data_IF_592034639762
#
_entry.id   IF_592034639762
#
_cell.length_a   1.000
_cell.length_b   1.000
_cell.length_c   1.000
_cell.angle_alpha   90.00
_cell.angle_beta   90.00
_cell.angle_gamma   90.00
#
_symmetry.space_group_name_H-M   'P 1'
#
loop_
_entity.id
_entity.type
_entity.pdbx_description
1 polymer ?
#
# COMPACT_ATOMS: atom_id res chain seq x y z
N UNK A 1 -16.16 34.87 40.49
CA UNK A 1 -16.02 34.17 41.65
C UNK A 1 -16.86 34.90 42.58
N UNK A 2 -18.11 35.37 41.91
CA UNK A 2 -18.96 36.30 43.02
C UNK A 2 -20.34 35.83 43.30
N UNK A 3 -20.73 34.98 42.95
CA UNK A 3 -22.39 34.33 43.28
C UNK A 3 -22.36 33.19 43.73
N UNK A 4 -22.15 32.88 44.58
CA UNK A 4 -22.41 31.32 45.39
C UNK A 4 -22.59 31.13 47.18
N UNK A 5 -23.88 30.79 47.03
CA UNK A 5 -24.21 30.74 48.76
C UNK A 5 -23.02 29.60 49.43
N UNK A 6 -22.81 29.71 50.57
CA UNK A 6 -21.84 29.12 51.01
C UNK A 6 -21.75 27.77 51.06
N UNK A 7 -23.60 27.13 51.07
CA UNK A 7 -23.45 25.89 51.18
C UNK A 7 -23.37 25.32 49.95
N UNK A 8 -23.48 25.99 48.73
CA UNK A 8 -23.25 25.69 47.19
C UNK A 8 -21.94 25.61 46.70
N UNK A 9 -20.99 26.43 47.42
CA UNK A 9 -19.42 26.62 47.51
C UNK A 9 -18.97 24.75 47.90
N UNK A 10 -19.58 24.69 49.05
CA UNK A 10 -19.18 22.88 49.64
C UNK A 10 -19.77 22.05 48.79
N UNK A 11 -20.77 21.96 48.37
CA UNK A 11 -21.56 20.98 47.45
C UNK A 11 -20.18 21.23 46.31
N UNK A 12 -20.19 22.23 45.40
CA UNK A 12 -19.38 22.44 44.18
C UNK A 12 -18.33 21.79 44.82
N UNK A 13 -16.63 21.75 45.81
CA UNK A 13 -15.94 21.37 46.72
C UNK A 13 -15.95 19.87 46.69
N UNK A 14 -16.73 19.46 46.96
CA UNK A 14 -17.59 18.06 46.99
C UNK A 14 -16.97 17.09 45.50
N UNK A 15 -18.00 17.74 44.94
CA UNK A 15 -18.17 17.32 43.09
C UNK A 15 -16.74 17.24 42.57
N UNK A 16 -15.73 18.49 42.87
CA UNK A 16 -14.81 18.29 42.05
C UNK A 16 -13.38 17.66 42.69
N UNK A 17 -13.54 17.53 44.37
CA UNK A 17 -12.55 16.45 44.62
C UNK A 17 -13.19 14.91 44.44
N UNK A 18 -14.46 14.86 43.94
CA UNK A 18 -15.06 13.09 43.76
C UNK A 18 -14.64 13.31 42.51
N UNK A 19 -14.49 14.21 41.20
CA UNK A 19 -14.09 13.74 40.57
C UNK A 19 -12.59 13.84 39.86
N UNK A 20 -11.81 14.60 40.45
CA UNK A 20 -10.38 14.51 41.14
C UNK A 20 -9.87 13.03 41.28
N UNK A 21 -11.22 12.55 42.49
CA UNK A 21 -9.79 11.37 42.67
C UNK A 21 -10.58 10.06 41.61
N UNK A 22 -11.57 9.94 41.04
CA UNK A 22 -12.54 8.76 40.31
C UNK A 22 -12.11 9.37 39.01
N UNK A 23 -12.24 10.33 38.23
CA UNK A 23 -12.05 10.25 36.73
C UNK A 23 -10.65 10.18 35.68
N UNK A 24 -9.63 9.94 36.60
CA UNK A 24 -8.57 8.99 36.16
C UNK A 24 -8.50 7.10 35.91
N UNK A 25 -9.72 7.02 36.19
CA UNK A 25 -10.21 5.99 36.21
C UNK A 25 -10.13 4.97 35.04
N UNK A 26 -10.45 5.97 33.83
CA UNK A 26 -11.17 5.04 32.51
C UNK A 26 -9.21 4.69 32.22
N UNK A 27 -9.30 3.73 31.48
CA UNK A 27 -7.66 3.54 31.17
C UNK A 27 -7.82 3.72 29.33
N UNK A 28 -8.07 5.35 29.32
CA UNK A 28 -8.11 5.41 27.89
C UNK A 28 -7.13 5.85 26.90
N UNK A 29 -5.84 5.62 27.44
CA UNK A 29 -4.90 5.10 26.07
C UNK A 29 -4.83 3.98 25.84
N UNK A 30 -5.32 2.92 26.36
CA UNK A 30 -5.38 1.67 26.01
C UNK A 30 -6.39 1.47 25.08
N UNK A 31 -8.10 2.16 25.10
CA UNK A 31 -8.58 2.09 24.32
C UNK A 31 -8.99 2.31 22.83
N UNK A 32 -8.39 3.99 23.35
CA UNK A 32 -7.70 4.81 22.23
C UNK A 32 -6.75 4.18 21.22
N UNK A 33 -5.64 3.75 21.85
CA UNK A 33 -4.29 2.85 21.22
C UNK A 33 -5.31 1.75 20.36
N UNK A 34 -5.52 0.90 20.90
CA UNK A 34 -6.45 -0.30 20.40
C UNK A 34 -7.34 0.18 18.87
N UNK A 35 -8.02 0.94 18.73
CA UNK A 35 -8.79 1.77 18.03
C UNK A 35 -8.17 2.28 17.26
N UNK A 36 -7.29 3.34 17.46
CA UNK A 36 -6.57 3.96 16.46
C UNK A 36 -5.67 2.82 15.62
N UNK A 37 -5.44 1.94 16.10
CA UNK A 37 -4.44 0.83 15.11
C UNK A 37 -4.99 0.28 14.53
N UNK A 38 -6.36 -0.25 14.80
CA UNK A 38 -7.35 -0.50 14.01
C UNK A 38 -7.90 0.08 12.84
N UNK A 39 -7.93 1.38 12.70
CA UNK A 39 -8.32 2.22 11.95
C UNK A 39 -7.17 2.54 10.96
N UNK A 40 -5.77 2.54 11.38
CA UNK A 40 -4.58 2.79 10.88
C UNK A 40 -4.72 2.06 9.99
N UNK A 41 -4.65 0.61 10.68
CA UNK A 41 -4.23 -0.73 9.98
C UNK A 41 -5.11 -0.76 8.40
N UNK A 42 -6.55 -0.62 8.88
CA UNK A 42 -7.50 -0.25 7.82
C UNK A 42 -6.98 0.52 6.40
N UNK A 43 -6.76 1.61 6.97
CA UNK A 43 -6.28 2.70 5.92
C UNK A 43 -5.18 2.30 5.39
N UNK A 44 -4.25 2.14 5.74
CA UNK A 44 -2.91 1.43 4.76
C UNK A 44 -3.53 0.22 4.04
N UNK A 45 -4.29 -0.99 4.25
CA UNK A 45 -4.56 -1.33 3.35
C UNK A 45 -5.75 -1.14 2.50
N UNK A 46 -6.38 -0.01 2.83
CA UNK A 46 -7.41 0.12 1.33
C UNK A 46 -6.58 1.20 0.71
N UNK A 47 -5.65 2.10 0.88
CA UNK A 47 -4.58 2.29 0.37
C UNK A 47 -3.76 1.50 -0.93
N UNK A 48 -3.55 0.38 -0.31
CA UNK A 48 -2.59 -0.54 -0.62
C UNK A 48 -3.80 -1.57 -1.63
N UNK A 49 -5.17 -1.33 -1.66
CA UNK A 49 -6.23 -1.97 -2.36
C UNK A 49 -6.29 -0.92 -3.83
N UNK A 50 -5.69 0.04 -3.75
CA UNK A 50 -6.13 1.20 -5.11
C UNK A 50 -5.26 0.32 -6.40
N UNK A 51 -5.96 0.28 -7.03
CA UNK A 51 -5.66 -0.73 -8.13
C UNK A 51 -5.21 -0.04 -9.00
N UNK A 52 -3.62 -0.10 -9.88
CA UNK A 52 -3.39 0.37 -10.97
C UNK A 52 -3.19 -0.51 -12.20
N UNK A 53 -3.35 0.55 -13.06
CA UNK A 53 -3.39 -0.32 -14.69
C UNK A 53 -2.95 -0.87 -15.36
N UNK A 54 -1.37 -0.06 -14.92
CA UNK A 54 0.01 0.20 -15.55
C UNK A 54 0.62 -1.81 -16.09
N UNK A 55 0.44 -2.52 -15.02
CA UNK A 55 0.97 -4.18 -15.56
C UNK A 55 -0.30 -4.36 -16.42
N UNK A 56 -1.58 -4.27 -16.47
CA UNK A 56 -2.06 -4.62 -17.57
C UNK A 56 -1.78 -3.96 -19.05
N UNK A 57 -1.41 -2.48 -18.90
CA UNK A 57 -1.43 -1.77 -19.87
C UNK A 57 -0.09 -2.49 -20.71
N UNK A 58 1.16 -2.45 -19.86
CA UNK A 58 2.21 -3.07 -20.25
C UNK A 58 2.11 -4.34 -20.86
N UNK A 59 1.31 -5.05 -20.29
CA UNK A 59 0.88 -6.97 -21.05
C UNK A 59 0.07 -6.79 -22.31
N UNK A 60 -1.07 -5.73 -22.38
CA UNK A 60 -1.33 -5.41 -23.45
C UNK A 60 -0.46 -4.79 -24.72
N UNK A 61 0.51 -3.67 -24.07
CA UNK A 61 1.62 -3.29 -25.12
C UNK A 61 2.11 -4.04 -25.73
N UNK A 62 2.42 -5.43 -25.14
CA UNK A 62 3.16 -6.07 -25.67
C UNK A 62 2.96 -7.22 -25.98
N UNK A 63 1.79 -7.74 -25.97
CA UNK A 63 1.40 -9.02 -26.24
C UNK A 63 0.09 -9.13 -27.06
N UNK A 64 -0.69 -7.86 -27.77
CA UNK A 64 -1.57 -8.00 -28.59
C UNK A 64 -0.88 -6.70 -29.81
N UNK A 65 -0.34 -7.68 -30.93
CA UNK A 65 0.13 -7.19 -32.23
C UNK A 65 -0.65 -6.24 -32.89
N UNK A 66 0.26 -5.52 -33.90
CA UNK A 66 -0.97 -4.69 -35.05
C UNK A 66 -0.40 -2.87 -34.99
N UNK A 67 -0.61 -2.66 -35.98
CA UNK A 67 0.24 -1.17 -36.29
C UNK A 67 -1.50 -0.36 -36.47
N UNK A 68 -2.11 -1.76 -37.58
CA UNK A 68 -3.72 -1.34 -37.82
C UNK A 68 -4.42 -0.83 -37.08
N UNK A 69 -5.48 0.03 -37.99
CA UNK A 69 -6.45 0.28 -36.62
C UNK A 69 -7.27 -0.19 -35.67
N UNK A 70 -7.58 -1.45 -36.39
CA UNK A 70 -8.54 -2.23 -35.69
C UNK A 70 -7.82 -2.60 -34.16
N UNK A 71 -6.27 -3.36 -34.23
CA UNK A 71 -5.40 -3.75 -32.71
C UNK A 71 -5.25 -2.31 -31.93
N UNK A 72 -5.01 -1.00 -32.73
CA UNK A 72 -4.79 -0.20 -31.61
C UNK A 72 -6.42 0.18 -31.09
N UNK A 73 -7.61 -0.45 -31.74
CA UNK A 73 -9.00 0.02 -31.14
C UNK A 73 -9.15 -0.90 -29.83
N UNK A 74 -8.34 -2.07 -30.38
CA UNK A 74 -8.71 -3.31 -29.30
C UNK A 74 -8.05 -2.87 -28.01
N UNK A 75 -6.68 -2.60 -28.28
CA UNK A 75 -5.82 -2.02 -26.90
C UNK A 75 -6.29 -0.89 -26.15
N UNK A 76 -6.94 -0.06 -27.28
CA UNK A 76 -7.14 1.35 -26.35
C UNK A 76 -8.25 1.01 -25.67
N UNK A 77 -9.44 -0.01 -26.16
CA UNK A 77 -10.57 -0.51 -25.26
C UNK A 77 -10.27 -1.25 -24.35
N UNK A 78 -9.69 -2.37 -24.03
CA UNK A 78 -9.43 -3.25 -23.08
C UNK A 78 -9.24 -2.24 -22.11
N UNK A 79 -7.44 -1.11 -22.18
CA UNK A 79 -7.30 -0.16 -21.01
C UNK A 79 -8.43 0.36 -20.50
N UNK A 80 -9.65 1.35 -21.35
CA UNK A 80 -10.38 1.75 -20.96
C UNK A 80 -11.48 1.06 -19.86
N UNK A 81 -12.03 0.18 -20.68
CA UNK A 81 -12.79 -0.69 -19.92
C UNK A 81 -12.20 -1.02 -18.11
N UNK A 82 -10.45 -1.32 -18.35
CA UNK A 82 -9.90 -1.01 -17.27
C UNK A 82 -9.96 0.33 -16.05
N UNK A 83 -10.03 0.98 -16.74
CA UNK A 83 -9.87 2.41 -16.08
C UNK A 83 -12.11 3.03 -15.90
N UNK A 84 -12.91 2.64 -16.48
CA UNK A 84 -14.31 2.36 -16.68
C UNK A 84 -14.48 1.72 -15.52
N UNK A 85 -14.09 0.76 -14.97
CA UNK A 85 -14.51 -0.19 -13.69
C UNK A 85 -13.42 0.49 -11.95
N UNK A 86 -12.79 0.93 -12.62
CA UNK A 86 -12.14 1.47 -11.06
C UNK A 86 -12.88 2.76 -11.27
N UNK A 87 -13.12 3.63 -11.98
CA UNK A 87 -13.90 4.97 -11.96
C UNK A 87 -15.27 4.11 -11.51
N UNK A 88 -16.03 3.05 -11.76
CA UNK A 88 -17.77 3.25 -11.10
C UNK A 88 -17.12 2.63 -9.81
N UNK A 89 -16.33 2.24 -9.87
CA UNK A 89 -16.09 1.52 -7.95
C UNK A 89 -15.95 3.04 -7.06
N UNK A 90 -15.16 3.67 -7.38
CA UNK A 90 -14.70 5.21 -7.01
C UNK A 90 -16.00 6.01 -7.11
N UNK A 91 -16.85 5.96 -7.49
CA UNK A 91 -18.16 6.65 -7.68
C UNK A 91 -19.33 5.83 -6.70
N UNK A 92 -18.91 4.78 -6.36
CA UNK A 92 -19.73 4.37 -5.37
C UNK A 92 -19.24 4.62 -3.84
N UNK A 93 -18.16 4.49 -3.61
CA UNK A 93 -17.10 4.47 -2.35
C UNK A 93 -16.56 5.88 -2.28
N UNK A 94 -16.42 6.81 -2.75
CA UNK A 94 -16.25 8.21 -2.46
C UNK A 94 -16.91 9.15 -3.02
N UNK A 95 -17.36 10.84 -2.48
CA UNK A 95 -18.10 11.40 -2.69
C UNK A 95 -17.53 12.19 -3.81
N UNK A 96 -16.01 12.56 -3.68
CA UNK A 96 -15.28 13.18 -4.83
C UNK A 96 -15.66 12.78 -6.52
N UNK A 97 -15.52 11.28 -6.45
CA UNK A 97 -15.84 10.66 -7.42
C UNK A 97 -17.14 10.96 -8.17
N UNK A 98 -17.86 10.67 -6.98
CA UNK A 98 -19.69 10.65 -7.61
C UNK A 98 -19.85 11.99 -7.65
N UNK A 99 -19.68 12.79 -7.02
CA UNK A 99 -19.55 14.07 -7.59
C UNK A 99 -19.24 14.95 -8.92
N UNK A 100 -18.17 13.96 -9.49
CA UNK A 100 -17.21 14.36 -10.83
C UNK A 100 -18.65 13.56 -11.67
N UNK A 101 -18.69 12.35 -11.53
CA UNK A 101 -19.51 11.09 -12.25
C UNK A 101 -21.15 11.08 -11.63
N UNK A 102 -22.11 11.90 -11.46
CA UNK A 102 -23.02 11.58 -10.77
C UNK A 102 -24.02 10.30 -11.46
N UNK A 103 -23.89 10.56 -12.87
CA UNK A 103 -24.72 9.24 -13.44
C UNK A 103 -23.93 8.63 -14.78
N UNK A 104 -23.99 7.93 -15.66
CA UNK A 104 -23.89 7.19 -16.41
C UNK A 104 -23.79 7.64 -17.55
N UNK A 105 -24.13 8.86 -17.64
CA UNK A 105 -24.68 10.29 -18.81
C UNK A 105 -23.15 10.74 -18.65
N UNK A 106 -22.83 11.26 -17.70
CA UNK A 106 -21.34 11.99 -17.66
C UNK A 106 -20.05 10.95 -17.73
N UNK A 107 -19.75 9.56 -17.63
CA UNK A 107 -18.96 8.84 -18.26
C UNK A 107 -19.10 8.75 -19.60
N UNK A 108 -20.31 9.01 -20.54
CA UNK A 108 -20.32 9.02 -21.93
C UNK A 108 -20.07 10.14 -22.16
N UNK A 109 -20.21 11.89 -21.80
CA UNK A 109 -19.58 12.60 -21.95
C UNK A 109 -18.29 13.02 -22.00
N UNK A 110 -17.25 12.21 -20.87
CA UNK A 110 -16.00 12.55 -20.41
C UNK A 110 -15.67 11.38 -21.26
N UNK A 111 -16.42 10.63 -22.46
CA UNK A 111 -15.66 9.83 -23.32
C UNK A 111 -15.06 8.61 -22.25
N UNK A 112 -15.54 8.13 -21.36
CA UNK A 112 -15.13 6.81 -20.84
C UNK A 112 -16.35 5.70 -21.37
N UNK A 113 -17.32 5.78 -21.66
CA UNK A 113 -18.45 5.51 -22.05
C UNK A 113 -18.80 5.66 -23.95
N UNK A 114 -19.33 4.50 -24.70
CA UNK A 114 -19.88 4.72 -25.53
C UNK A 114 -21.15 4.95 -25.09
N UNK A 115 -22.53 5.49 -26.05
CA UNK A 115 -23.84 5.57 -25.79
C UNK A 115 -24.35 3.72 -25.94
N UNK A 116 -24.02 3.12 -26.67
CA UNK A 116 -24.42 1.41 -26.99
C UNK A 116 -23.75 1.17 -25.22
N UNK A 117 -22.60 1.14 -24.87
CA UNK A 117 -21.85 0.64 -23.64
C UNK A 117 -22.61 0.78 -22.25
N UNK A 118 -23.44 1.99 -22.24
CA UNK A 118 -23.76 3.04 -21.63
C UNK A 118 -25.63 1.89 -21.21
N UNK A 119 -26.27 2.18 -22.37
CA UNK A 119 -27.20 1.64 -22.90
C UNK A 119 -27.08 -0.48 -22.24
N UNK A 120 -26.19 -0.57 -22.44
CA UNK A 120 -25.93 -2.33 -22.12
C UNK A 120 -25.70 -2.36 -20.45
N UNK A 121 -24.73 -1.16 -20.13
CA UNK A 121 -24.88 -1.34 -18.55
C UNK A 121 -26.76 -0.94 -18.08
N UNK A 122 -26.79 -0.41 -18.27
CA UNK A 122 -28.56 0.67 -18.29
C UNK A 122 -29.19 -0.40 -17.76
N UNK A 123 -29.41 -1.85 -19.22
CA UNK A 123 -30.63 -2.95 -19.13
C UNK A 123 -29.75 -3.63 -18.05
N UNK A 124 -28.85 -4.38 -18.30
CA UNK A 124 -28.07 -5.02 -16.95
C UNK A 124 -28.65 -4.89 -15.88
N UNK A 125 -28.58 -3.64 -15.45
CA UNK A 125 -28.13 -3.14 -13.80
C UNK A 125 -29.91 -2.83 -13.22
N UNK A 126 -31.02 -3.40 -14.68
CA UNK A 126 -32.31 -3.72 -14.45
C UNK A 126 -32.90 -5.27 -13.57
N UNK A 127 -31.67 -5.92 -14.35
CA UNK A 127 -31.88 -6.73 -13.62
C UNK A 127 -31.01 -7.50 -12.71
N UNK A 128 -29.75 -7.06 -12.69
CA UNK A 128 -29.03 -7.29 -11.46
C UNK A 128 -28.35 -5.86 -11.11
N UNK A 129 -28.81 -5.01 -9.91
CA UNK A 129 -28.16 -3.59 -9.65
C UNK A 129 -27.23 -3.62 -8.64
N UNK A 130 -26.51 -5.01 -8.51
CA UNK A 130 -25.25 -4.54 -7.43
C UNK A 130 -23.96 -5.37 -8.75
N UNK A 131 -23.90 -5.21 -9.36
CA UNK A 131 -22.58 -6.12 -10.62
C UNK A 131 -22.06 -5.09 -11.76
N UNK A 132 -22.84 -4.55 -11.98
CA UNK A 132 -22.37 -3.49 -12.99
C UNK A 132 -20.62 -3.12 -13.13
N UNK A 133 -20.21 -2.96 -12.15
CA UNK A 133 -19.02 -1.99 -12.07
C UNK A 133 -17.92 -3.11 -12.35
N UNK A 134 -18.66 -4.97 -12.61
CA UNK A 134 -17.62 -5.44 -12.53
C UNK A 134 -17.77 -5.83 -14.07
N UNK A 135 -19.13 -5.57 -14.97
CA UNK A 135 -19.21 -5.66 -16.49
C UNK A 135 -17.60 -5.19 -17.41
N UNK A 136 -17.45 -4.47 -17.25
CA UNK A 136 -16.38 -3.94 -18.36
C UNK A 136 -15.18 -4.68 -18.19
N UNK A 137 -14.66 -5.30 -16.70
CA UNK A 137 -13.69 -5.94 -16.67
C UNK A 137 -13.96 -7.53 -17.41
N UNK A 138 -15.07 -7.51 -17.67
CA UNK A 138 -15.71 -8.82 -18.19
C UNK A 138 -15.83 -8.81 -19.66
N UNK A 139 -15.97 -7.23 -20.35
CA UNK A 139 -15.64 -7.06 -21.28
C UNK A 139 -14.36 -7.09 -22.01
N UNK A 140 -13.51 -6.49 -20.91
CA UNK A 140 -11.90 -6.15 -21.63
C UNK A 140 -11.34 -7.87 -21.61
N UNK A 141 -11.71 -8.63 -21.08
CA UNK A 141 -11.23 -10.21 -20.51
C UNK A 141 -12.13 -10.92 -22.09
N UNK A 142 -13.13 -10.60 -22.64
CA UNK A 142 -13.52 -11.21 -23.25
C UNK A 142 -13.01 -10.49 -25.19
N UNK A 143 -12.60 -9.23 -25.21
CA UNK A 143 -11.60 -8.83 -26.02
C UNK A 143 -10.68 -9.53 -26.21
N UNK A 144 -10.06 -9.69 -25.12
CA UNK A 144 -8.68 -10.25 -24.99
C UNK A 144 -8.85 -11.59 -25.83
N UNK A 145 -9.74 -12.65 -25.16
CA UNK A 145 -9.89 -13.69 -25.55
C UNK A 145 -10.43 -13.52 -27.40
N UNK A 146 -10.94 -12.59 -27.47
CA UNK A 146 -11.13 -12.72 -29.19
C UNK A 146 -9.66 -12.31 -29.99
N UNK A 147 -9.39 -11.10 -29.28
CA UNK A 147 -7.52 -10.77 -29.86
C UNK A 147 -6.97 -12.35 -30.46
N UNK A 148 -6.91 -12.88 -29.41
CA UNK A 148 -6.38 -14.24 -29.47
C UNK A 148 -6.88 -15.05 -30.57
N UNK A 149 -8.20 -15.49 -30.51
CA UNK A 149 -8.89 -16.38 -31.90
C UNK A 149 -8.48 -15.46 -32.98
N UNK A 150 -8.59 -14.27 -33.08
CA UNK A 150 -8.21 -13.38 -34.25
C UNK A 150 -6.72 -13.29 -34.68
N UNK A 151 -5.82 -14.13 -34.02
CA UNK A 151 -4.32 -14.14 -33.93
C UNK A 151 -3.41 -12.48 -34.00
N UNK A 152 -3.99 -12.08 -33.23
CA UNK A 152 -3.10 -10.79 -32.87
C UNK A 152 -3.01 -10.77 -31.16
N UNK A 153 -2.79 -11.94 -30.57
CA UNK A 153 -2.21 -12.46 -29.84
C UNK A 153 -1.71 -13.95 -30.03
N UNK A 154 -0.27 -14.15 -30.35
CA UNK A 154 0.32 -15.61 -30.93
C UNK A 154 0.45 -16.35 -29.62
N UNK A 155 0.78 -16.04 -28.83
CA UNK A 155 1.14 -17.41 -27.53
C UNK A 155 -0.34 -17.48 -26.08
N UNK A 156 -0.42 -18.44 -25.88
CA UNK A 156 -1.87 -18.62 -24.81
C UNK A 156 -1.19 -18.19 -24.07
N UNK A 157 -0.29 -18.34 -23.25
CA UNK A 157 0.74 -17.56 -21.97
C UNK A 157 0.48 -16.17 -22.19
N UNK A 158 0.58 -15.42 -22.79
CA UNK A 158 0.41 -13.77 -23.31
C UNK A 158 -1.45 -13.71 -22.75
N UNK A 159 -2.31 -14.80 -23.23
CA UNK A 159 -3.79 -14.31 -22.77
C UNK A 159 -3.98 -14.36 -21.61
N UNK A 160 -2.99 -15.66 -20.89
CA UNK A 160 -3.32 -16.31 -19.48
C UNK A 160 -2.32 -14.88 -18.35
N UNK A 161 -1.44 -14.36 -18.87
CA UNK A 161 -1.35 -13.65 -18.01
C UNK A 161 -1.54 -12.00 -17.63
N UNK A 162 -2.23 -11.97 -19.33
CA UNK A 162 -3.28 -10.63 -19.07
C UNK A 162 -4.67 -10.76 -18.62
N UNK A 163 -5.48 -12.01 -18.58
CA UNK A 163 -6.86 -12.24 -17.75
C UNK A 163 -6.00 -12.58 -16.48
N UNK A 164 -5.19 -12.83 -15.98
CA UNK A 164 -4.73 -12.61 -14.33
C UNK A 164 -4.61 -11.66 -14.28
N UNK A 165 -3.78 -10.58 -14.66
CA UNK A 165 -3.58 -9.33 -14.08
C UNK A 165 -5.48 -8.44 -14.09
N UNK A 166 -5.99 -8.72 -14.88
CA UNK A 166 -7.49 -8.44 -14.98
C UNK A 166 -8.29 -8.82 -13.68
N UNK A 167 -7.99 -9.95 -13.55
CA UNK A 167 -8.39 -10.86 -12.28
C UNK A 167 -7.85 -9.81 -10.95
N UNK A 168 -6.87 -9.73 -10.89
CA UNK A 168 -6.01 -9.33 -9.71
C UNK A 168 -6.39 -7.71 -9.60
N UNK A 169 -6.65 -7.08 -10.73
CA UNK A 169 -7.33 -5.74 -10.69
C UNK A 169 -9.03 -5.55 -10.31
N UNK A 170 -9.69 -6.61 -10.97
CA UNK A 170 -10.94 -7.03 -10.13
C UNK A 170 -10.99 -6.87 -8.56
N UNK A 171 -10.29 -7.79 -7.95
CA UNK A 171 -10.03 -8.82 -6.69
C UNK A 171 -10.12 -7.17 -6.06
N UNK A 172 -8.93 -5.98 -6.12
CA UNK A 172 -8.19 -5.25 -5.27
C UNK A 172 -9.66 -4.39 -5.89
N UNK A 173 -10.06 -4.11 -7.33
CA UNK A 173 -11.57 -2.97 -6.88
C UNK A 173 -12.64 -3.86 -5.96
N UNK A 174 -12.77 -5.06 -5.85
CA UNK A 174 -13.86 -5.26 -5.14
C UNK A 174 -13.16 -5.33 -3.23
N UNK A 175 -11.82 -5.15 -3.03
CA UNK A 175 -11.14 -5.13 -1.71
C UNK A 175 -11.91 -4.06 -1.11
N UNK A 176 -11.65 -2.94 -2.34
CA UNK A 176 -12.12 -1.06 -1.47
C UNK A 176 -13.89 -1.40 -1.21
N UNK A 177 -14.22 -2.12 -2.04
CA UNK A 177 -15.85 -1.70 -2.14
C UNK A 177 -15.83 -2.99 -0.37
N UNK A 178 -15.54 -3.69 -0.31
CA UNK A 178 -15.82 -4.82 1.13
C UNK A 178 -14.97 -3.87 2.23
N UNK A 179 -14.46 -2.86 2.34
CA UNK A 179 -13.52 -1.72 2.95
C UNK A 179 -14.86 -0.55 3.43
N UNK A 180 -15.60 -0.34 2.71
CA UNK A 180 -16.32 0.48 2.26
C UNK A 180 -17.87 0.03 2.69
N UNK A 181 -18.10 -1.10 2.41
CA UNK A 181 -19.44 -1.98 2.76
C UNK A 181 -19.37 -2.30 4.45
N UNK A 182 -17.85 -3.10 4.83
CA UNK A 182 -17.78 -3.42 6.28
C UNK A 182 -16.81 -2.45 6.72
N UNK A 183 -17.38 -1.21 7.38
CA UNK A 183 -17.07 -0.18 8.23
C UNK A 183 -16.64 -0.74 9.59
N UNK A 184 -15.90 -0.16 9.73
CA UNK A 184 -15.60 0.13 11.65
C UNK A 184 -16.52 -0.62 12.47
N UNK A 185 -17.33 -1.55 13.20
CA UNK A 185 -18.43 -1.20 14.08
C UNK A 185 -18.50 -0.39 14.90
N UNK A 186 -19.70 0.48 14.62
CA UNK A 186 -20.68 1.60 14.91
C UNK A 186 -20.18 1.82 16.34
N UNK A 187 -20.66 0.15 17.39
CA UNK A 187 -20.63 0.39 18.94
C UNK A 187 -19.03 0.51 18.70
N UNK A 188 -18.05 0.45 18.27
CA UNK A 188 -16.90 0.16 19.03
C UNK A 188 -15.95 1.82 18.94
N UNK A 189 -16.64 2.33 17.46
CA UNK A 189 -16.64 3.72 17.58
C UNK A 189 -17.20 4.88 18.51
N UNK A 190 -18.31 4.21 18.93
CA UNK A 190 -19.17 5.03 19.80
C UNK A 190 -19.06 4.97 21.05
N UNK A 191 -18.02 3.53 21.62
CA UNK A 191 -17.64 3.83 23.16
C UNK A 191 -16.12 3.91 23.27
N UNK A 192 -15.49 4.68 22.06
CA UNK A 192 -14.15 4.83 22.22
C UNK A 192 -14.21 6.49 22.50
N UNK A 193 -14.93 7.60 21.43
CA UNK A 193 -15.40 8.52 21.77
C UNK A 193 -16.54 9.16 22.94
N UNK A 194 -17.18 7.92 23.40
CA UNK A 194 -17.56 8.00 24.69
C UNK A 194 -16.90 8.12 25.94
N UNK A 195 -15.83 7.12 25.84
CA UNK A 195 -15.25 7.08 26.99
C UNK A 195 -14.24 8.61 26.93
N UNK A 196 -13.47 9.28 25.57
CA UNK A 196 -12.46 10.22 25.67
C UNK A 196 -13.46 10.78 26.03
N UNK A 197 -14.77 11.65 25.66
CA UNK A 197 -15.70 12.59 26.06
C UNK A 197 -16.14 12.50 27.90
N UNK A 198 -16.73 11.33 28.33
CA UNK A 198 -16.60 11.55 29.67
C UNK A 198 -15.49 11.40 30.28
N UNK A 199 -14.39 11.10 30.07
CA UNK A 199 -12.88 11.07 30.72
C UNK A 199 -12.76 12.77 30.97
N UNK A 200 -13.06 13.53 29.43
CA UNK A 200 -12.74 15.18 29.67
C UNK A 200 -14.12 16.10 30.38
N UNK A 201 -14.86 15.23 30.17
CA UNK A 201 -16.30 15.86 31.30
C UNK A 201 -15.91 15.39 32.98
N UNK A 202 -15.15 14.35 32.83
CA UNK A 202 -14.97 14.43 34.35
C UNK A 202 -14.02 14.99 34.81
N UNK A 203 -12.54 15.23 33.50
CA UNK A 203 -11.12 16.36 34.31
C UNK A 203 -11.95 18.27 34.14
N UNK A 204 -12.98 18.17 33.12
CA UNK A 204 -13.55 19.52 33.49
C UNK A 204 -13.81 20.18 34.86
N UNK A 205 -14.20 19.03 35.29
CA UNK A 205 -15.15 19.27 36.61
C UNK A 205 -14.11 19.05 37.86
N UNK A 206 -13.10 17.64 37.44
CA UNK A 206 -12.24 17.82 38.56
C UNK A 206 -11.01 18.71 38.76
N UNK A 207 -10.75 19.42 37.53
CA UNK A 207 -9.14 20.02 37.65
C UNK A 207 -9.85 21.57 37.82
N UNK A 208 -10.74 21.92 38.53
CA UNK A 208 -11.55 23.20 38.95
C UNK A 208 -10.56 23.70 40.20
N UNK A 209 -10.10 24.87 39.46
CA UNK A 209 -9.20 25.86 41.24
C UNK A 209 -9.74 25.91 42.33
N UNK A 210 -9.80 24.90 43.19
CA UNK A 210 -10.42 25.33 44.53
C UNK A 210 -9.49 26.12 45.43
N UNK A 211 -10.08 26.85 46.40
CA UNK A 211 -9.15 28.35 46.80
C UNK A 211 -8.75 27.60 48.00
N UNK A 212 -8.84 26.31 48.63
CA UNK A 212 -8.31 25.97 49.49
C UNK A 212 -7.10 25.14 49.12
N UNK A 213 -6.18 24.76 49.15
CA UNK A 213 -4.46 24.87 48.83
C UNK A 213 -3.57 25.46 49.76
N UNK A 214 -2.80 25.90 50.75
CA UNK A 214 -2.02 26.05 51.71
C UNK A 214 -0.67 25.94 50.86
N UNK A 215 0.09 26.80 50.82
CA UNK A 215 1.41 26.95 50.82
C UNK A 215 2.28 25.68 49.88
N UNK A 216 2.43 25.56 48.33
CA UNK A 216 3.41 24.73 48.10
C UNK A 216 3.56 24.86 46.78
N UNK A 217 2.05 25.22 46.26
CA UNK A 217 2.21 25.24 44.34
C UNK A 217 1.50 26.87 44.29
N UNK A 218 2.41 27.92 44.59
CA UNK A 218 2.57 29.16 44.24
C UNK A 218 2.20 29.45 42.64
N UNK A 219 2.31 28.54 41.53
CA UNK A 219 2.04 28.93 40.68
C UNK A 219 0.85 28.94 40.48
N UNK A 220 -0.08 29.85 40.49
CA UNK A 220 -1.39 30.27 39.93
C UNK A 220 -1.40 31.09 38.78
N UNK A 221 -1.34 29.77 37.72
CA UNK A 221 -1.68 29.95 36.50
C UNK A 221 -3.50 29.81 36.66
N UNK A 222 -4.11 30.65 36.50
CA UNK A 222 -5.68 30.63 36.52
C UNK A 222 -6.12 30.12 35.22
N UNK A 223 -4.91 29.09 34.77
CA UNK A 223 -4.96 28.32 33.44
C UNK A 223 -4.45 26.72 33.93
N UNK A 224 -5.80 26.13 33.56
CA UNK A 224 -5.40 24.42 33.65
C UNK A 224 -4.06 24.10 32.73
N UNK A 225 -3.01 24.29 32.90
CA UNK A 225 -2.27 24.08 31.48
C UNK A 225 -2.09 22.20 30.88
N UNK A 226 -1.43 21.89 32.29
CA UNK A 226 -1.84 20.01 31.86
C UNK A 226 -2.86 19.85 31.41
N UNK A 227 -4.27 20.18 31.78
CA UNK A 227 -5.51 19.44 31.33
C UNK A 227 -5.52 19.65 30.08
N UNK A 228 -5.22 20.73 29.38
CA UNK A 228 -5.14 21.33 28.01
C UNK A 228 -4.12 20.84 26.92
N UNK A 229 -3.06 20.25 27.51
CA UNK A 229 -2.51 19.31 26.92
C UNK A 229 -2.52 17.67 26.59
N UNK A 230 -3.27 17.12 27.94
CA UNK A 230 -3.90 16.15 27.88
C UNK A 230 -5.18 15.98 27.03
N UNK A 231 -5.94 17.43 26.59
CA UNK A 231 -7.03 17.75 25.57
C UNK A 231 -6.32 17.49 24.41
N UNK A 232 -5.73 17.92 24.40
CA UNK A 232 -4.65 18.02 22.55
C UNK A 232 -4.30 16.71 22.61
N UNK A 233 -3.77 15.66 23.52
CA UNK A 233 -2.73 14.31 23.61
C UNK A 233 -4.25 13.47 23.13
N UNK A 234 -5.22 13.28 24.01
CA UNK A 234 -6.30 12.45 23.48
C UNK A 234 -7.53 13.00 22.62
N UNK A 235 -7.69 14.32 22.36
CA UNK A 235 -8.77 14.28 21.63
C UNK A 235 -8.23 14.16 20.28
N UNK A 236 -6.80 15.12 20.17
CA UNK A 236 -5.44 14.93 18.97
C UNK A 236 -5.78 13.42 18.70
N UNK A 237 -5.47 12.49 19.47
CA UNK A 237 -5.52 11.10 18.87
C UNK A 237 -6.69 10.72 18.57
N UNK A 238 -8.05 10.81 18.98
CA UNK A 238 -9.35 10.64 18.63
C UNK A 238 -9.20 11.34 17.33
N UNK A 239 -8.88 12.27 17.17
CA UNK A 239 -9.27 13.12 15.40
C UNK A 239 -8.13 12.57 14.53
N UNK A 240 -7.38 11.90 14.99
CA UNK A 240 -6.24 11.23 13.77
C UNK A 240 -7.33 9.48 13.13
N UNK A 241 -7.80 8.76 14.33
CA UNK A 241 -8.88 7.90 14.21
C UNK A 241 -9.69 8.32 13.07
N UNK A 242 -10.49 10.12 13.56
CA UNK A 242 -11.72 10.14 12.55
C UNK A 242 -11.28 11.02 11.33
N UNK A 243 -10.61 11.24 11.16
CA UNK A 243 -9.80 11.58 9.72
C UNK A 243 -9.50 10.06 8.77
N UNK A 244 -9.11 9.30 9.18
CA UNK A 244 -8.11 8.19 8.47
C UNK A 244 -9.46 6.97 8.52
N UNK A 245 -10.95 7.73 8.78
CA UNK A 245 -11.88 6.04 9.11
C UNK A 245 -12.40 6.07 7.85
N UNK A 246 -12.42 7.30 7.21
CA UNK A 246 -12.66 7.35 5.61
C UNK A 246 -11.98 8.04 4.83
N UNK A 247 -10.59 7.13 4.02
CA UNK A 247 -10.07 8.17 3.21
C UNK A 247 -10.63 8.34 1.97
N UNK A 248 -11.77 8.08 1.60
CA UNK A 248 -12.51 8.29 0.02
C UNK A 248 -13.15 9.64 0.34
N UNK A 249 -13.45 10.13 1.28
CA UNK A 249 -14.10 11.41 1.63
C UNK A 249 -13.39 12.77 0.87
N UNK A 250 -14.40 13.68 2.02
CA UNK A 250 -13.67 15.47 1.07
C UNK A 250 -12.92 16.05 1.83
N UNK A 251 -12.05 15.29 3.23
CA UNK A 251 -10.83 15.67 4.07
C UNK A 251 -9.10 16.31 3.08
N UNK A 252 -8.34 17.28 3.65
CA UNK A 252 -6.93 17.17 3.13
C UNK A 252 -6.14 16.30 2.87
N UNK A 253 -6.31 15.48 3.66
CA UNK A 253 -5.57 14.17 3.81
C UNK A 253 -5.88 12.75 3.24
N UNK A 254 -7.29 12.82 3.03
CA UNK A 254 -7.84 12.14 1.59
C UNK A 254 -7.61 11.48 0.78
N UNK A 255 -7.88 10.24 -0.12
CA UNK A 255 -7.20 10.02 -1.19
C UNK A 255 -7.53 10.96 -2.45
N UNK A 256 -6.26 11.14 -3.11
CA UNK A 256 -6.07 11.53 -4.39
C UNK A 256 -7.70 10.95 -5.30
N UNK A 257 -8.23 10.45 -5.75
CA UNK A 257 -9.17 9.75 -6.57
C UNK A 257 -9.37 10.47 -7.63
N UNK A 258 -9.87 12.04 -7.99
CA UNK A 258 -9.83 12.28 -8.99
C UNK A 258 -8.53 12.65 -9.76
N UNK A 259 -7.76 12.99 -9.53
CA UNK A 259 -6.13 12.52 -9.90
C UNK A 259 -5.92 11.06 -10.83
N UNK A 260 -6.23 10.55 -10.08
CA UNK A 260 -5.76 8.95 -10.17
C UNK A 260 -6.72 7.92 -11.42
N UNK A 261 -8.45 8.62 -11.36
CA UNK A 261 -8.99 8.31 -12.57
C UNK A 261 -8.30 8.76 -13.60
N UNK A 262 -7.89 10.59 -13.69
CA UNK A 262 -7.54 11.02 -15.21
C UNK A 262 -5.86 9.81 -15.50
N UNK A 263 -5.03 10.21 -14.07
CA UNK A 263 -3.58 9.74 -14.34
C UNK A 263 -3.64 8.07 -15.28
N UNK A 264 -4.75 7.56 -14.72
CA UNK A 264 -5.09 6.01 -14.90
C UNK A 264 -5.59 5.86 -16.49
N UNK A 265 -6.02 7.10 -17.07
CA UNK A 265 -6.77 6.92 -18.53
C UNK A 265 -5.36 7.66 -19.47
N UNK A 266 -4.96 8.68 -19.27
CA UNK A 266 -3.68 8.53 -19.88
C UNK A 266 -2.49 8.14 -19.77
N UNK A 267 -2.24 7.81 -18.67
CA UNK A 267 -1.02 6.82 -18.73
C UNK A 267 -1.56 5.07 -19.64
N UNK A 268 -2.41 5.22 -19.44
CA UNK A 268 -2.99 3.83 -19.66
C UNK A 268 -2.80 3.77 -21.22
N UNK A 269 -3.45 4.80 -21.80
CA UNK A 269 -2.88 5.25 -23.62
C UNK A 269 -1.80 5.26 -23.84
N UNK A 270 -0.74 6.40 -22.94
CA UNK A 270 0.63 5.95 -23.32
C UNK A 270 1.11 4.92 -23.87
N UNK A 271 0.61 3.92 -22.64
CA UNK A 271 1.42 2.94 -22.37
C UNK A 271 0.98 2.13 -23.77
N UNK A 272 -0.31 2.05 -24.19
CA UNK A 272 -0.90 0.63 -24.85
C UNK A 272 -1.04 1.46 -26.19
N UNK A 273 -0.96 2.72 -26.74
CA UNK A 273 -0.66 3.38 -27.85
C UNK A 273 0.68 4.18 -28.61
N UNK A 274 0.72 5.15 -27.74
CA UNK A 274 2.12 6.07 -28.32
C UNK A 274 3.57 4.67 -28.41
N UNK A 275 3.41 4.11 -27.28
CA UNK A 275 4.23 3.64 -26.76
C UNK A 275 4.67 1.86 -27.31
N UNK A 276 3.61 1.45 -28.53
CA UNK A 276 3.37 0.38 -28.65
C UNK A 276 4.60 0.04 -29.63
N UNK A 277 5.06 -1.05 -29.77
CA UNK A 277 6.47 -1.34 -30.66
C UNK A 277 7.20 -0.38 -30.81
N UNK A 278 7.37 1.08 -30.01
CA UNK A 278 8.56 2.06 -29.91
C UNK A 278 9.03 1.69 -28.76
N UNK A 279 10.67 1.93 -29.04
CA UNK A 279 11.48 1.78 -28.32
C UNK A 279 12.91 2.97 -28.51
N UNK A 280 13.76 3.36 -28.21
CA UNK A 280 14.82 3.93 -28.63
C UNK A 280 15.80 3.00 -29.40
N UNK A 281 16.51 3.33 -30.20
CA UNK A 281 17.65 2.62 -30.91
C UNK A 281 18.16 1.80 -30.35
N UNK A 282 18.44 0.56 -30.15
CA UNK A 282 19.53 -0.04 -29.28
C UNK A 282 21.13 0.15 -29.67
N UNK A 283 22.02 0.38 -28.79
CA UNK A 283 23.36 0.82 -29.12
C UNK A 283 23.88 0.10 -27.91
N UNK A 284 25.47 0.31 -27.97
CA UNK A 284 26.57 -0.20 -26.49
C UNK A 284 26.11 0.82 -26.01
N UNK A 285 25.74 0.72 -24.76
CA UNK A 285 25.56 1.02 -23.23
C UNK A 285 27.28 1.70 -22.94
N UNK A 286 27.41 2.78 -22.03
CA UNK A 286 28.89 3.38 -21.64
C UNK A 286 29.86 2.34 -20.97
N UNK A 287 29.33 1.11 -20.50
CA UNK A 287 30.34 -0.09 -20.04
C UNK A 287 30.59 -1.20 -20.93
N UNK A 288 29.99 -1.14 -22.19
CA UNK A 288 30.18 -2.19 -23.22
C UNK A 288 31.54 -3.07 -23.17
N UNK A 289 32.11 -2.28 -23.00
CA UNK A 289 33.58 -3.24 -23.26
C UNK A 289 34.07 -3.77 -21.69
N UNK A 290 33.31 -3.66 -20.62
CA UNK A 290 34.01 -4.04 -19.30
C UNK A 290 33.01 -5.27 -18.96
N UNK A 291 33.16 -6.26 -18.12
CA UNK A 291 32.27 -7.01 -17.58
C UNK A 291 31.40 -6.45 -16.80
N UNK A 292 31.57 -5.46 -15.50
CA UNK A 292 31.02 -5.03 -14.79
C UNK A 292 31.69 -3.33 -14.45
N UNK A 293 31.17 -2.58 -14.26
CA UNK A 293 31.64 -1.24 -13.54
C UNK A 293 32.01 -1.19 -11.95
N UNK A 294 33.09 -0.90 -11.61
CA UNK A 294 33.12 -1.45 -10.32
C UNK A 294 32.90 -0.15 -9.37
N UNK A 295 31.93 1.02 -10.12
CA UNK A 295 31.55 2.25 -9.26
C UNK A 295 30.88 2.90 -10.24
N UNK A 296 29.87 3.73 -10.03
CA UNK A 296 29.67 4.97 -11.00
C UNK A 296 29.99 5.97 -10.72
N UNK A 297 30.21 7.30 -11.57
CA UNK A 297 30.61 8.16 -10.94
C UNK A 297 29.81 9.27 -10.06
N UNK A 298 30.37 9.82 -9.01
CA UNK A 298 29.57 10.82 -8.01
C UNK A 298 29.46 12.55 -8.45
N UNK A 299 28.67 12.77 -7.94
CA UNK A 299 28.71 14.38 -7.97
C UNK A 299 29.46 14.96 -7.29
N UNK A 300 29.65 16.02 -6.96
CA UNK A 300 30.13 16.90 -5.69
C UNK A 300 29.66 16.58 -4.58
N UNK A 301 28.25 17.14 -4.36
CA UNK A 301 27.26 16.58 -3.34
C UNK A 301 27.43 16.04 -2.59
N UNK A 302 27.72 14.73 -3.68
CA UNK A 302 27.19 12.80 -3.11
C UNK A 302 28.48 12.65 -2.70
N UNK A 303 30.09 13.39 -3.03
CA UNK A 303 30.70 12.61 -2.60
C UNK A 303 31.41 12.35 -1.13
N UNK A 304 31.13 13.06 0.09
CA UNK A 304 30.71 11.92 1.06
C UNK A 304 30.48 10.82 1.37
N UNK A 305 29.58 10.42 0.62
CA UNK A 305 28.43 8.91 0.60
C UNK A 305 29.60 7.95 -0.63
N UNK A 306 30.56 8.53 -1.24
CA UNK A 306 31.12 7.35 -2.02
C UNK A 306 32.05 6.29 -1.63
N UNK A 307 32.48 6.44 -0.40
CA UNK A 307 32.99 5.14 0.70
C UNK A 307 32.12 4.83 1.51
N UNK A 308 30.62 5.26 1.74
CA UNK A 308 29.43 4.31 2.35
C UNK A 308 28.72 2.76 1.62
N UNK A 309 29.23 1.87 2.06
CA UNK A 309 29.03 0.63 1.45
C UNK A 309 28.30 -0.25 2.59
N UNK A 310 27.57 -1.25 2.44
CA UNK A 310 26.90 -2.33 3.22
C UNK A 310 27.93 -2.90 4.09
N UNK A 311 28.45 -2.89 4.77
CA UNK A 311 29.60 -3.65 5.47
C UNK A 311 28.76 -4.38 6.11
N UNK A 312 29.03 -6.10 6.15
CA UNK A 312 28.31 -7.46 7.05
C UNK A 312 28.83 -7.12 8.31
N UNK A 313 27.79 -7.33 9.51
CA UNK A 313 27.99 -7.57 10.61
C UNK A 313 29.03 -8.01 11.28
N UNK A 314 29.29 -9.47 10.89
CA UNK A 314 30.05 -10.37 10.80
C UNK A 314 31.87 -9.68 10.24
N UNK A 315 32.04 -8.61 9.19
CA UNK A 315 33.21 -8.19 8.45
C UNK A 315 34.32 -8.12 9.72
N UNK A 316 33.83 -7.77 11.14
CA UNK A 316 35.14 -7.52 11.75
C UNK A 316 35.10 -8.73 12.63
N UNK A 317 34.86 -9.63 12.95
CA UNK A 317 34.97 -11.17 12.88
C UNK A 317 35.98 -11.88 12.71
N UNK A 318 37.08 -11.70 13.67
CA UNK A 318 38.19 -12.59 13.03
C UNK A 318 38.67 -13.98 13.68
N UNK A 319 37.97 -14.90 13.60
CA UNK A 319 38.74 -16.55 13.81
C UNK A 319 40.16 -16.23 14.31
N UNK A 320 40.72 -16.61 15.36
CA UNK A 320 42.11 -16.90 15.52
C UNK A 320 42.33 -17.96 14.77
N UNK A 321 43.79 -18.27 14.20
CA UNK A 321 43.91 -19.47 13.45
C UNK A 321 43.61 -21.34 14.40
N UNK A 322 43.88 -20.92 15.53
CA UNK A 322 43.30 -22.39 16.44
C UNK A 322 42.04 -22.48 16.35
N UNK A 323 41.02 -21.58 16.21
CA UNK A 323 39.64 -21.69 16.72
C UNK A 323 39.21 -22.14 14.95
N UNK A 324 40.08 -22.34 13.87
CA UNK A 324 39.58 -22.39 12.88
C UNK A 324 39.69 -24.02 11.86
N UNK A 325 39.95 -25.04 13.02
CA UNK A 325 40.13 -26.49 12.85
C UNK A 325 38.87 -27.08 12.84
N UNK A 326 38.61 -27.92 12.27
CA UNK A 326 37.14 -28.60 11.20
C UNK A 326 36.76 -29.24 12.41
N UNK A 327 35.84 -29.38 13.33
CA UNK A 327 35.22 -30.13 13.97
C UNK A 327 34.04 -30.97 13.67
N UNK A 328 34.39 -32.21 13.03
CA UNK A 328 33.06 -33.27 12.54
C UNK A 328 32.66 -33.98 13.95
N UNK A 329 30.92 -33.61 13.50
CA UNK A 329 30.76 -34.88 14.38
C UNK A 329 30.96 -36.43 14.20
N UNK A 330 30.98 -37.01 15.37
CA UNK A 330 31.47 -38.31 15.36
C UNK A 330 30.69 -39.27 14.65
N UNK A 331 29.66 -39.12 14.01
CA UNK A 331 28.20 -39.76 12.91
C UNK A 331 28.80 -39.69 11.82
N UNK A 332 30.00 -38.37 11.13
CA UNK A 332 30.64 -38.35 10.24
C UNK A 332 32.05 -38.90 9.93
N UNK A 333 32.83 -39.02 10.70
CA UNK A 333 34.32 -39.73 11.00
C UNK A 333 34.76 -40.72 10.39
N UNK A 334 33.14 -41.49 10.27
CA UNK A 334 33.43 -42.97 9.57
C UNK A 334 32.81 -42.67 8.08
N UNK A 335 32.82 -41.92 7.80
CA UNK A 335 32.70 -41.42 6.15
C UNK A 335 33.97 -41.05 5.48
N UNK A 336 34.65 -39.84 6.18
CA UNK A 336 35.67 -39.42 5.60
C UNK A 336 36.95 -40.01 5.15
N UNK A 337 37.20 -41.35 6.22
CA UNK A 337 38.66 -42.04 5.64
C UNK A 337 38.23 -42.52 4.80
N UNK A 338 37.03 -43.41 4.04
CA UNK A 338 37.21 -44.24 2.94
C UNK A 338 36.50 -42.99 2.22
N UNK A 339 36.22 -41.81 1.77
CA UNK A 339 36.48 -40.97 0.78
C UNK A 339 37.54 -40.50 0.57
N UNK A 340 38.52 -39.76 1.24
CA UNK A 340 39.96 -39.29 1.49
C UNK A 340 40.58 -40.93 0.67
N UNK A 341 40.60 -41.61 0.75
CA UNK A 341 41.16 -43.46 0.07
C UNK A 341 40.59 -43.73 -0.78
N UNK A 342 39.58 -43.16 -1.41
CA UNK A 342 38.45 -43.32 -2.63
C UNK A 342 39.18 -42.83 -3.49
N UNK A 343 39.55 -41.46 -3.06
CA UNK A 343 40.22 -39.96 -3.71
C UNK A 343 41.70 -40.14 -4.07
N UNK A 344 42.49 -40.39 -3.29
CA UNK A 344 43.84 -40.87 -3.33
C UNK A 344 43.71 -42.38 -4.64
N UNK A 345 43.10 -43.50 -4.40
CA UNK A 345 43.42 -44.32 -5.16
C UNK A 345 42.90 -44.20 -6.97
N UNK A 346 42.21 -42.84 -7.08
CA UNK A 346 41.63 -42.51 -8.02
C UNK A 346 43.09 -41.45 -9.25
N UNK A 347 43.64 -40.63 -8.07
CA UNK A 347 44.67 -40.13 -8.95
C UNK A 347 45.85 -40.44 -8.83
N UNK A 348 46.15 -41.69 -8.58
CA UNK A 348 47.37 -42.83 -8.63
C UNK A 348 46.92 -43.52 -10.85
N UNK A 349 45.93 -43.93 -10.57
CA UNK A 349 45.56 -44.44 -11.78
C UNK A 349 45.31 -43.67 -13.06
N UNK A 350 44.90 -42.68 -12.89
CA UNK A 350 44.82 -41.80 -13.70
C UNK A 350 46.53 -41.27 -14.60
N UNK A 351 47.15 -41.23 -13.53
CA UNK A 351 48.60 -41.03 -14.14
C UNK A 351 49.75 -41.86 -15.02
N UNK A 352 48.70 -43.13 -15.44
CA UNK A 352 49.42 -43.96 -16.34
C UNK A 352 49.78 -43.70 -17.57
N UNK A 353 48.26 -43.46 -18.05
CA UNK A 353 47.65 -43.44 -19.83
C UNK A 353 47.45 -42.29 -20.44
N UNK A 354 48.17 -41.11 -20.18
CA UNK A 354 47.98 -39.74 -20.94
C UNK A 354 48.91 -38.60 -21.05
N UNK A 355 50.31 -39.46 -21.68
CA UNK A 355 51.48 -38.45 -21.99
C UNK A 355 51.20 -38.33 -23.91
N UNK A 356 50.45 -37.65 -24.55
CA UNK A 356 50.54 -37.35 -25.87
C UNK A 356 49.92 -35.97 -26.46
N UNK A 357 50.57 -35.16 -27.20
CA UNK A 357 49.96 -34.37 -28.04
C UNK A 357 48.96 -32.74 -27.43
N UNK A 358 50.12 -31.67 -27.13
CA UNK A 358 50.19 -30.19 -27.37
C UNK A 358 50.44 -29.72 -28.63
N UNK A 359 48.80 -29.51 -28.90
CA UNK A 359 48.42 -28.81 -30.43
C UNK A 359 48.11 -26.71 -30.02
N UNK A 360 49.42 -26.17 -30.31
CA UNK A 360 49.30 -24.47 -30.18
C UNK A 360 48.21 -24.17 -31.94
N UNK A 361 47.43 -23.49 -31.30
CA UNK A 361 47.05 -22.41 -32.57
C UNK A 361 46.30 -21.25 -31.90
N UNK A 362 45.89 -19.93 -33.05
CA UNK A 362 47.14 -18.93 -33.26
C UNK A 362 46.75 -17.54 -32.23
#
# INVERSE_FOLDING_TARGET
>A
MYSRDAFQLLQFINIVTYFSKYGNSIPLSFVLGFYVNVVYTRWWAQYSSIPYPDNIAILIGTSIHGKDEKSRIIRRTIIRYVCVAFTLTLTMISPKAKKRFPTLHHFVQAGLLSHEEKGFIEELNKDCPTYYSKLPLAWAANIATKARSEGLIKEELSLRDILEQINAFREKCKQLWDYDWICVPLVYTQVVTLAVYLYFLFTVIGTQFIEEQTEGDTLIFSFPLMSCVEFFFYMGWLKVAESLINPFGEDDDDFEVVWMIDRHLQVGYLLVDKLHNEHPKLAKDYHWDQTAPSQLPFTVASQRYMNEHPVESTFKINVQKGDQDLIFRDDMANLEVNMWLLLDSKLENDNVSGAGAVGKFP
#
